data_IF_585810754845
#
_entry.id   IF_585810754845
#
_cell.length_a   1.000
_cell.length_b   1.000
_cell.length_c   1.000
_cell.angle_alpha   90.00
_cell.angle_beta   90.00
_cell.angle_gamma   90.00
#
_symmetry.space_group_name_H-M   'P 1'
#
loop_
_entity.id
_entity.type
_entity.pdbx_description
1 polymer ?
#
# COMPACT_ATOMS: atom_id res chain seq x y z
N UNK A 1 7.17 8.80 -17.08
CA UNK A 1 6.50 7.62 -17.17
C UNK A 1 6.75 6.11 -17.98
N UNK A 2 7.36 6.22 -19.19
CA UNK A 2 7.60 5.03 -19.83
C UNK A 2 8.74 4.39 -19.02
N UNK A 3 9.83 5.46 -18.71
CA UNK A 3 11.22 4.38 -18.34
C UNK A 3 10.86 4.19 -16.65
N UNK A 4 9.24 3.94 -16.05
CA UNK A 4 9.33 3.67 -14.63
C UNK A 4 8.45 2.26 -15.26
N UNK A 5 7.35 2.48 -15.64
CA UNK A 5 6.57 1.40 -16.03
C UNK A 5 7.73 -0.47 -16.75
N UNK A 6 8.30 0.06 -17.50
CA UNK A 6 9.27 -1.12 -17.95
C UNK A 6 10.02 -1.35 -16.52
N UNK A 7 10.23 -0.69 -15.63
CA UNK A 7 11.26 -1.28 -14.58
C UNK A 7 10.16 -2.39 -13.46
N UNK A 8 9.09 -2.04 -13.69
CA UNK A 8 8.14 -2.62 -13.33
C UNK A 8 7.46 -3.91 -13.71
N UNK A 9 7.24 -3.63 -15.54
CA UNK A 9 6.39 -4.94 -16.53
C UNK A 9 7.74 -5.88 -16.18
N UNK A 10 9.39 -5.28 -16.63
CA UNK A 10 10.23 -6.67 -16.94
C UNK A 10 10.45 -7.55 -15.76
N UNK A 11 10.43 -7.34 -14.36
CA UNK A 11 10.17 -8.23 -13.20
C UNK A 11 8.78 -8.86 -13.17
N UNK A 12 8.26 -8.27 -13.11
CA UNK A 12 6.42 -9.28 -13.31
C UNK A 12 6.35 -9.93 -14.01
N UNK A 13 6.29 -9.83 -16.00
CA UNK A 13 6.23 -10.85 -16.92
C UNK A 13 7.83 -11.99 -16.55
N UNK A 14 8.42 -12.08 -16.36
CA UNK A 14 10.15 -12.61 -15.97
C UNK A 14 9.20 -13.56 -14.81
N UNK A 15 8.75 -13.34 -13.64
CA UNK A 15 8.29 -14.38 -12.57
C UNK A 15 7.09 -14.28 -12.93
N UNK A 16 6.42 -14.24 -13.94
CA UNK A 16 4.89 -14.42 -14.13
C UNK A 16 5.22 -16.40 -15.20
N UNK A 17 6.23 -15.90 -16.00
CA UNK A 17 6.73 -17.01 -16.34
C UNK A 17 7.34 -18.06 -16.06
N UNK A 18 8.31 -17.55 -14.80
CA UNK A 18 8.80 -18.47 -13.84
C UNK A 18 7.71 -19.42 -13.13
N UNK A 19 6.92 -18.27 -12.86
CA UNK A 19 6.13 -19.40 -11.63
C UNK A 19 4.32 -20.30 -12.32
N UNK A 20 4.51 -19.86 -13.67
CA UNK A 20 3.60 -20.42 -14.76
C UNK A 20 4.49 -21.94 -15.48
N UNK A 21 5.59 -21.58 -15.36
CA UNK A 21 6.93 -22.77 -15.58
C UNK A 21 6.49 -23.96 -14.30
N UNK A 22 6.78 -23.20 -13.48
CA UNK A 22 6.68 -24.07 -12.07
C UNK A 22 5.56 -24.59 -11.63
N UNK A 23 4.33 -24.16 -11.78
CA UNK A 23 3.04 -24.52 -11.94
C UNK A 23 2.29 -25.90 -12.77
N UNK A 24 3.22 -25.67 -14.20
CA UNK A 24 3.24 -26.72 -15.16
C UNK A 24 3.93 -27.92 -15.14
N UNK A 25 5.30 -27.73 -14.56
CA UNK A 25 6.34 -28.41 -14.03
C UNK A 25 6.49 -29.32 -13.11
N UNK A 26 6.15 -28.49 -11.67
CA UNK A 26 6.36 -28.93 -10.64
C UNK A 26 5.10 -29.36 -9.35
N UNK A 27 4.22 -28.24 -9.58
CA UNK A 27 3.04 -28.67 -9.22
C UNK A 27 1.74 -29.21 -10.07
N UNK A 28 2.45 -29.57 -11.05
CA UNK A 28 1.65 -29.83 -12.29
C UNK A 28 -0.23 -29.65 -12.53
N UNK A 29 -0.56 -28.55 -11.83
CA UNK A 29 -1.51 -27.70 -11.45
C UNK A 29 -2.57 -27.03 -12.84
N UNK A 30 -1.64 -26.86 -13.88
CA UNK A 30 -1.72 -26.00 -15.08
C UNK A 30 -1.07 -26.68 -16.09
N UNK A 31 -1.74 -26.46 -17.70
CA UNK A 31 -1.00 -26.64 -18.88
C UNK A 31 -0.19 -25.69 -19.18
N UNK A 32 0.47 -25.35 -20.28
CA UNK A 32 1.32 -24.61 -20.40
C UNK A 32 0.57 -24.35 -21.91
N UNK A 33 -0.98 -23.49 -22.07
CA UNK A 33 -1.66 -22.90 -22.89
C UNK A 33 -1.85 -21.28 -23.19
N UNK A 34 -2.49 -21.11 -24.42
CA UNK A 34 -2.74 -19.83 -24.66
C UNK A 34 -3.41 -19.42 -23.06
N UNK A 35 -4.81 -19.64 -22.66
CA UNK A 35 -4.93 -19.68 -21.90
C UNK A 35 -4.41 -19.15 -20.46
N UNK A 36 -3.47 -20.02 -19.89
CA UNK A 36 -2.76 -20.11 -19.08
C UNK A 36 -2.13 -19.03 -19.22
N UNK A 37 -1.62 -18.19 -20.11
CA UNK A 37 -0.83 -16.85 -20.61
C UNK A 37 -2.44 -15.85 -20.52
N UNK A 38 -3.12 -15.60 -21.17
CA UNK A 38 -4.17 -14.80 -20.80
C UNK A 38 -4.85 -14.90 -19.51
N UNK A 39 -4.97 -15.80 -18.75
CA UNK A 39 -5.05 -15.78 -16.94
C UNK A 39 -4.10 -14.84 -16.71
N UNK A 40 -3.22 -14.51 -16.58
CA UNK A 40 -2.04 -13.53 -16.37
C UNK A 40 -2.69 -11.96 -16.39
N UNK A 41 -4.12 -11.47 -17.22
CA UNK A 41 -4.50 -10.39 -17.40
C UNK A 41 -5.36 -10.35 -16.25
N UNK A 42 -6.03 -11.14 -15.83
CA UNK A 42 -6.76 -11.35 -14.75
C UNK A 42 -6.23 -11.61 -13.27
N UNK A 43 -5.53 -12.30 -13.10
CA UNK A 43 -4.84 -12.62 -11.93
C UNK A 43 -3.17 -13.07 -12.09
N UNK A 44 -2.76 -12.82 -10.99
CA UNK A 44 -1.30 -13.00 -11.18
C UNK A 44 -1.11 -14.17 -10.90
N UNK A 45 0.10 -14.85 -11.62
CA UNK A 45 0.76 -16.38 -11.67
C UNK A 45 1.11 -16.95 -10.07
N UNK A 46 1.57 -15.93 -9.30
CA UNK A 46 1.60 -16.54 -8.09
C UNK A 46 0.80 -15.22 -6.83
N UNK A 47 0.62 -15.55 -5.76
CA UNK A 47 -0.26 -15.08 -4.75
C UNK A 47 0.82 -13.11 -4.62
N UNK A 48 2.05 -13.66 -4.18
CA UNK A 48 2.81 -12.32 -4.21
C UNK A 48 3.01 -11.51 -5.07
N UNK A 49 2.91 -11.90 -6.59
CA UNK A 49 2.79 -10.94 -7.75
C UNK A 49 1.80 -9.85 -7.43
N UNK A 50 0.66 -10.23 -7.07
CA UNK A 50 -0.51 -8.82 -6.87
C UNK A 50 0.19 -7.63 -6.77
N UNK A 51 1.51 -6.94 -5.93
CA UNK A 51 1.75 -6.15 -5.30
C UNK A 51 2.31 -5.34 -7.10
N UNK A 52 2.50 -5.79 -7.75
CA UNK A 52 3.25 -5.53 -8.97
C UNK A 52 2.17 -4.98 -10.04
N UNK A 53 0.29 -5.46 -10.29
CA UNK A 53 -0.52 -5.00 -10.54
C UNK A 53 -0.95 -3.85 -9.58
N UNK A 54 -1.00 -3.73 -8.62
CA UNK A 54 -1.32 -2.87 -7.93
C UNK A 54 -0.66 -1.39 -8.45
N UNK A 55 0.79 -1.69 -8.72
CA UNK A 55 1.40 -0.72 -8.45
C UNK A 55 1.55 -0.43 -9.92
N UNK A 56 1.61 -1.45 -10.95
CA UNK A 56 1.06 -0.56 -12.72
C UNK A 56 -0.04 -0.13 -12.67
N UNK A 57 -0.82 -0.44 -11.85
CA UNK A 57 -2.52 0.57 -11.52
C UNK A 57 -2.72 1.99 -11.12
N UNK A 58 -1.12 1.88 -10.14
CA UNK A 58 -1.37 3.52 -9.40
C UNK A 58 -0.65 4.07 -10.76
N UNK A 59 0.83 3.48 -10.84
CA UNK A 59 1.75 4.12 -11.70
C UNK A 59 1.07 5.16 -12.70
N UNK A 60 -0.09 4.46 -13.90
CA UNK A 60 -0.83 4.98 -14.71
C UNK A 60 -2.02 5.97 -14.08
N UNK A 61 -2.49 5.47 -12.72
CA UNK A 61 -2.97 6.80 -11.88
C UNK A 61 -2.00 7.74 -11.56
N UNK A 62 -1.02 7.94 -11.53
CA UNK A 62 -0.01 9.29 -10.77
C UNK A 62 -0.43 10.41 -11.66
N UNK A 63 -0.64 10.44 -12.83
CA UNK A 63 -0.39 11.84 -13.66
C UNK A 63 -1.96 12.68 -13.17
N UNK A 64 -2.97 11.66 -12.93
CA UNK A 64 -3.98 11.92 -12.60
C UNK A 64 -4.19 12.48 -11.48
N UNK A 65 -3.56 11.77 -10.26
CA UNK A 65 -3.51 12.05 -8.90
C UNK A 65 -2.84 13.22 -8.51
N UNK A 66 -1.76 13.61 -9.56
CA UNK A 66 -0.70 14.51 -9.80
C UNK A 66 -1.76 15.94 -9.77
N UNK A 67 -2.44 15.49 -10.67
CA UNK A 67 -3.18 16.90 -11.14
C UNK A 67 -3.88 17.46 -9.93
N UNK A 68 -4.95 16.23 -9.39
CA UNK A 68 -5.83 16.34 -8.43
C UNK A 68 -5.39 17.37 -7.20
N UNK A 69 -3.98 16.75 -6.98
CA UNK A 69 -3.65 17.19 -5.42
C UNK A 69 -2.88 18.55 -5.38
N UNK A 70 -2.16 19.10 -7.07
CA UNK A 70 -1.87 20.13 -7.08
C UNK A 70 -2.95 21.35 -7.49
N UNK A 71 -4.19 21.24 -7.83
CA UNK A 71 -5.00 21.99 -8.08
C UNK A 71 -6.11 21.53 -7.18
N UNK A 72 -6.61 20.92 -6.75
CA UNK A 72 -7.92 20.80 -5.42
C UNK A 72 -7.65 21.86 -4.44
N UNK A 73 -8.54 22.11 -3.84
CA UNK A 73 -8.48 22.80 -2.46
C UNK A 73 -7.72 21.99 -1.39
N UNK A 74 -7.30 22.12 -0.70
CA UNK A 74 -6.98 21.16 0.66
C UNK A 74 -8.29 21.10 1.56
N UNK A 75 -9.14 21.60 1.30
CA UNK A 75 -10.66 21.00 2.37
C UNK A 75 -11.21 19.72 1.39
N UNK A 76 -11.24 20.14 -0.18
CA UNK A 76 -12.04 18.81 -0.87
C UNK A 76 -10.59 17.48 -0.95
N UNK A 77 -9.51 17.90 -0.84
CA UNK A 77 -8.49 16.51 -0.60
C UNK A 77 -8.62 15.73 0.90
N UNK A 78 -8.74 16.42 1.82
CA UNK A 78 -9.37 16.12 3.21
C UNK A 78 -10.48 15.79 3.22
N UNK A 79 -11.35 15.59 2.92
CA UNK A 79 -12.75 14.91 2.18
C UNK A 79 -12.44 13.90 1.84
N UNK A 80 -12.00 13.71 0.41
CA UNK A 80 -11.57 12.86 -0.39
C UNK A 80 -10.89 11.17 0.35
N UNK A 81 -9.84 12.45 1.49
CA UNK A 81 -9.05 11.43 2.18
C UNK A 81 -9.89 10.33 3.45
N UNK A 82 -10.95 11.23 3.91
CA UNK A 82 -11.70 10.84 4.65
C UNK A 82 -12.83 9.72 3.98
N UNK A 83 -13.39 10.04 2.61
CA UNK A 83 -13.89 8.96 1.93
C UNK A 83 -13.35 7.83 2.01
N UNK A 84 -12.43 7.91 1.12
CA UNK A 84 -11.42 7.18 0.74
C UNK A 84 -10.94 5.99 2.40
N UNK A 85 -10.79 6.41 3.19
CA UNK A 85 -10.70 6.30 4.38
C UNK A 85 -11.47 4.99 5.36
N UNK A 86 -13.29 5.83 4.90
CA UNK A 86 -14.55 5.28 5.24
C UNK A 86 -14.61 3.93 4.25
N UNK A 87 -14.53 4.18 3.29
CA UNK A 87 -14.97 3.20 2.28
C UNK A 87 -14.07 2.35 1.91
N UNK A 88 -12.53 2.27 1.83
CA UNK A 88 -11.56 1.06 1.64
C UNK A 88 -10.98 0.26 2.89
N UNK A 89 -11.80 0.79 4.30
CA UNK A 89 -10.96 0.43 5.35
C UNK A 89 -12.47 0.57 6.25
N UNK A 90 -12.91 1.28 6.51
CA UNK A 90 -13.72 1.45 7.47
C UNK A 90 -15.47 0.61 7.34
N UNK A 91 -15.64 0.62 5.92
CA UNK A 91 -16.65 -0.40 6.01
C UNK A 91 -16.23 -2.02 5.63
N UNK A 92 -15.23 -1.96 5.16
CA UNK A 92 -15.00 -3.23 5.07
C UNK A 92 -14.72 -4.12 6.43
N UNK A 93 -14.05 -3.71 7.83
CA UNK A 93 -14.24 -3.37 8.94
C UNK A 93 -15.55 -3.78 9.71
N UNK A 94 -16.66 -2.91 9.20
CA UNK A 94 -17.53 -3.22 9.93
C UNK A 94 -18.69 -4.41 9.53
N UNK A 95 -18.04 -4.45 8.15
CA UNK A 95 -19.00 -5.79 7.38
C UNK A 95 -18.14 -7.01 7.85
N UNK A 96 -16.70 -6.86 8.27
CA UNK A 96 -16.27 -8.23 9.02
C UNK A 96 -16.57 -8.37 10.47
N UNK A 97 -16.83 -7.40 11.24
CA UNK A 97 -16.95 -7.87 12.36
C UNK A 97 -18.36 -7.83 12.94
N UNK A 98 -19.44 -7.04 12.08
CA UNK A 98 -21.06 -7.11 12.38
C UNK A 98 -21.62 -7.66 12.02
N UNK A 99 -21.06 -8.44 10.40
CA UNK A 99 -21.76 -9.45 9.50
C UNK A 99 -22.92 -8.37 9.17
N UNK A 100 -23.00 -7.02 8.89
CA UNK A 100 -23.91 -6.24 8.16
C UNK A 100 -23.07 -5.74 6.62
N UNK A 101 -23.88 -6.28 5.81
CA UNK A 101 -22.98 -5.70 4.81
C UNK A 101 -23.96 -4.31 4.42
N UNK A 102 -23.27 -3.51 4.01
CA UNK A 102 -23.34 -1.77 3.57
C UNK A 102 -23.52 -1.64 2.18
N UNK A 103 -24.62 -1.50 1.76
CA UNK A 103 -25.10 -1.05 0.20
C UNK A 103 -24.16 0.13 -0.38
N UNK A 104 -23.45 0.78 0.08
CA UNK A 104 -22.84 1.68 -0.20
C UNK A 104 -21.23 0.98 -0.86
N UNK A 105 -21.44 1.05 -1.92
CA UNK A 105 -19.68 0.39 -2.34
C UNK A 105 -18.97 1.63 -2.75
N UNK A 106 -18.35 1.54 -2.08
CA UNK A 106 -17.07 3.14 -2.43
C UNK A 106 -15.82 2.13 -2.71
N UNK A 107 -15.58 0.95 -3.09
CA UNK A 107 -14.40 0.82 -3.76
C UNK A 107 -13.79 0.92 -4.83
N UNK A 108 -14.61 1.89 -5.56
CA UNK A 108 -14.20 2.46 -6.52
C UNK A 108 -13.02 3.74 -6.68
N UNK A 109 -13.22 4.37 -4.95
CA UNK A 109 -12.31 5.23 -4.93
C UNK A 109 -10.78 4.89 -4.89
N UNK A 110 -10.14 4.80 -5.85
CA UNK A 110 -8.99 4.49 -5.82
C UNK A 110 -7.80 3.88 -5.68
N UNK A 111 -8.53 2.92 -5.27
CA UNK A 111 -7.99 1.49 -3.83
C UNK A 111 -6.72 2.29 -3.09
N UNK A 112 -5.20 1.79 -3.85
CA UNK A 112 -4.08 2.25 -3.13
C UNK A 112 -3.79 3.82 -3.33
N UNK A 113 -4.42 4.40 -4.82
CA UNK A 113 -4.09 5.95 -4.53
C UNK A 113 -4.75 6.77 -3.59
N UNK A 114 -5.14 6.71 -3.22
CA UNK A 114 -5.68 7.49 -1.84
C UNK A 114 -4.67 7.68 -0.46
N UNK A 115 -3.94 6.34 -0.70
CA UNK A 115 -2.09 6.84 -0.09
C UNK A 115 -1.44 8.10 -0.49
N UNK A 116 -1.56 8.22 -2.10
CA UNK A 116 -0.77 9.33 -2.57
C UNK A 116 -1.37 10.77 -2.12
N UNK A 117 -2.77 10.61 -2.14
CA UNK A 117 -3.44 12.19 -1.49
C UNK A 117 -3.32 12.50 0.22
N UNK A 118 -3.50 11.08 0.86
CA UNK A 118 -2.83 11.33 2.44
C UNK A 118 -1.43 11.62 2.28
N UNK A 119 -0.44 11.10 1.49
CA UNK A 119 1.09 11.76 1.91
C UNK A 119 0.80 12.86 1.43
N UNK A 120 0.52 13.29 0.05
CA UNK A 120 0.35 14.74 -0.34
C UNK A 120 -0.03 15.48 0.95
N UNK A 121 -1.05 15.28 1.33
CA UNK A 121 -1.36 16.24 2.51
C UNK A 121 -0.72 16.04 3.94
N UNK A 122 0.03 15.06 4.04
CA UNK A 122 0.85 14.95 5.06
C UNK A 122 2.21 15.42 5.20
N UNK A 123 2.46 15.57 3.49
CA UNK A 123 3.86 16.63 3.04
C UNK A 123 3.64 18.07 3.00
N UNK A 124 2.65 18.56 2.72
CA UNK A 124 2.25 20.08 2.94
C UNK A 124 2.60 20.66 4.38
N UNK A 125 1.83 20.11 5.40
CA UNK A 125 1.79 20.69 6.67
C UNK A 125 3.03 20.59 7.47
N UNK A 126 3.58 21.31 8.13
CA UNK A 126 4.52 21.25 8.77
C UNK A 126 4.70 20.68 10.14
N UNK A 127 6.09 19.59 10.15
CA UNK A 127 6.14 18.51 11.13
C UNK A 127 6.68 18.98 12.46
N UNK A 128 6.02 19.28 13.60
CA UNK A 128 6.63 19.63 14.68
C UNK A 128 7.23 18.39 15.65
N UNK A 129 7.90 18.47 16.65
CA UNK A 129 8.29 17.47 17.81
C UNK A 129 6.75 16.48 18.33
N UNK A 130 5.93 17.29 18.69
CA UNK A 130 4.66 16.98 18.58
C UNK A 130 4.28 16.00 17.73
N UNK A 131 4.07 16.67 16.83
CA UNK A 131 3.72 15.32 15.55
C UNK A 131 3.93 14.14 15.37
N UNK A 132 5.79 14.33 16.01
CA UNK A 132 6.51 13.33 15.75
C UNK A 132 6.13 12.10 16.54
N UNK A 133 6.00 12.28 18.34
CA UNK A 133 5.69 12.19 19.59
C UNK A 133 4.16 11.27 19.27
N UNK A 134 3.47 12.24 18.92
CA UNK A 134 1.99 11.29 18.42
C UNK A 134 2.02 10.06 17.07
N UNK A 135 2.66 10.65 16.51
CA UNK A 135 2.92 9.34 15.15
C UNK A 135 3.77 8.22 16.05
N UNK A 136 4.93 8.81 16.69
CA UNK A 136 5.46 7.35 17.55
C UNK A 136 4.82 6.55 18.04
N UNK A 137 4.29 7.15 19.08
CA UNK A 137 2.94 6.39 19.64
C UNK A 137 1.45 5.64 19.23
N UNK A 138 1.55 6.03 18.07
CA UNK A 138 0.46 5.71 17.07
C UNK A 138 0.78 4.61 16.10
N UNK A 139 2.02 4.70 15.56
CA UNK A 139 2.67 3.75 15.43
C UNK A 139 2.77 2.54 16.23
N UNK A 140 3.06 2.25 17.10
CA UNK A 140 3.72 1.80 18.25
C UNK A 140 1.82 0.84 18.66
N UNK A 141 0.92 1.72 18.77
CA UNK A 141 -0.23 0.81 18.84
C UNK A 141 -0.48 0.14 17.96
N UNK A 142 -0.28 0.66 16.32
CA UNK A 142 -1.04 0.01 15.08
C UNK A 142 0.14 -0.97 15.07
N UNK A 143 1.07 -1.31 15.81
CA UNK A 143 1.85 -2.25 15.47
C UNK A 143 1.73 -3.55 16.38
N UNK A 144 1.10 -3.09 17.53
CA UNK A 144 0.36 -3.72 18.81
C UNK A 144 -1.14 -3.88 18.81
N UNK A 145 -1.35 -3.57 17.83
CA UNK A 145 -3.70 -4.23 17.51
C UNK A 145 -2.99 -5.13 16.14
N UNK A 146 -2.44 -5.18 15.70
CA UNK A 146 -1.82 -5.59 14.36
C UNK A 146 -1.25 -7.33 15.22
N UNK A 147 -0.08 -7.13 15.69
CA UNK A 147 0.21 -8.46 16.96
C UNK A 147 -1.07 -8.92 17.47
N UNK A 148 -1.51 -7.98 18.38
CA UNK A 148 -2.51 -8.74 19.59
C UNK A 148 -3.35 -8.89 18.56
N UNK A 149 -4.33 -8.06 18.18
CA UNK A 149 -5.43 -8.49 17.42
C UNK A 149 -5.36 -9.76 15.91
N UNK A 150 -4.09 -10.34 15.68
CA UNK A 150 -4.84 -10.96 14.51
C UNK A 150 -4.04 -12.54 15.63
N UNK A 151 -3.51 -12.09 16.56
CA UNK A 151 -2.77 -13.51 17.95
C UNK A 151 -4.36 -13.89 18.03
N UNK A 152 -5.55 -13.09 18.67
CA UNK A 152 -6.76 -13.32 18.91
C UNK A 152 -7.58 -13.85 18.14
N UNK A 153 -7.44 -13.03 16.71
CA UNK A 153 -8.92 -13.90 15.75
C UNK A 153 -8.18 -15.15 14.55
N UNK A 154 -6.87 -15.14 15.38
CA UNK A 154 -6.18 -16.86 15.39
C UNK A 154 -6.55 -17.53 15.88
N UNK A 155 -6.76 -17.27 17.73
CA UNK A 155 -7.52 -18.38 18.07
C UNK A 155 -9.34 -18.67 18.34
N UNK A 156 -9.77 -17.49 17.70
CA UNK A 156 -10.91 -17.67 17.51
C UNK A 156 -11.45 -17.81 16.18
N UNK A 157 -10.40 -18.42 15.22
CA UNK A 157 -10.61 -18.92 14.16
C UNK A 157 -10.02 -20.88 13.69
N UNK A 158 -10.16 -20.86 15.00
CA UNK A 158 -9.54 -22.17 15.29
C UNK A 158 -7.84 -22.55 14.79
N UNK A 159 -7.51 -21.60 15.39
CA UNK A 159 -6.01 -21.53 14.64
C UNK A 159 -5.40 -21.15 13.42
N UNK A 160 -6.79 -21.20 12.71
CA UNK A 160 -6.62 -20.21 10.91
C UNK A 160 -5.83 -19.17 10.61
N UNK A 161 -4.91 -18.18 10.23
CA UNK A 161 -4.38 -17.39 10.33
C UNK A 161 -5.25 -16.18 9.37
N UNK A 162 -6.21 -15.57 9.80
CA UNK A 162 -6.64 -14.53 9.95
C UNK A 162 -5.88 -13.22 9.46
N UNK A 163 -5.97 -12.65 7.84
CA UNK A 163 -4.93 -12.46 7.67
C UNK A 163 -5.44 -10.66 7.76
N UNK A 164 -5.95 -10.00 8.02
CA UNK A 164 -7.23 -9.16 7.99
C UNK A 164 -6.53 -7.88 8.69
N UNK A 165 -5.84 -7.73 9.61
CA UNK A 165 -4.96 -6.59 10.27
C UNK A 165 -3.65 -6.78 9.48
N UNK A 166 -3.70 -7.39 8.88
CA UNK A 166 -2.31 -7.52 8.16
C UNK A 166 -2.50 -6.48 6.21
N UNK A 167 -4.09 -6.50 5.77
CA UNK A 167 -4.02 -5.68 5.07
C UNK A 167 -3.79 -4.25 4.36
N UNK A 168 -3.08 -4.12 3.71
CA UNK A 168 -2.74 -2.78 3.72
C UNK A 168 -3.41 -1.40 3.42
N UNK A 169 -5.00 -1.99 3.45
CA UNK A 169 -6.47 -0.79 3.61
C UNK A 169 -6.83 -1.17 4.93
N UNK A 170 -6.67 -2.09 5.66
CA UNK A 170 -6.90 -2.02 7.08
C UNK A 170 -6.38 -0.90 7.98
N UNK A 171 -7.45 -0.81 8.77
CA UNK A 171 -7.45 0.77 9.29
C UNK A 171 -5.82 1.21 10.21
N UNK A 172 -5.72 -0.30 11.11
CA UNK A 172 -4.14 0.08 11.73
C UNK A 172 -3.15 0.34 10.80
N UNK A 173 -3.06 -0.28 9.58
CA UNK A 173 -1.77 -0.43 8.63
C UNK A 173 -1.95 0.87 7.72
N UNK A 174 -3.20 1.85 7.36
CA UNK A 174 -3.70 3.12 6.89
C UNK A 174 -2.58 4.14 7.77
N UNK A 175 -3.36 3.86 9.21
CA UNK A 175 -2.97 4.80 9.93
C UNK A 175 -1.38 4.64 10.67
N UNK A 176 -1.27 3.69 10.76
CA UNK A 176 0.66 3.08 10.53
C UNK A 176 1.44 3.99 9.41
N UNK A 177 1.32 3.34 8.08
CA UNK A 177 1.80 3.66 6.92
C UNK A 177 1.89 5.46 7.07
N UNK A 178 0.38 6.29 7.36
CA UNK A 178 0.60 7.91 7.95
C UNK A 178 1.51 7.97 9.11
N UNK A 179 1.79 7.32 10.17
CA UNK A 179 2.72 7.53 11.26
C UNK A 179 4.03 7.36 11.18
N UNK A 180 4.83 6.14 10.14
CA UNK A 180 5.85 6.11 9.91
C UNK A 180 6.01 7.64 8.76
N UNK A 181 5.19 7.99 7.67
CA UNK A 181 5.82 8.79 7.13
C UNK A 181 5.93 10.03 7.60
N UNK A 182 4.85 10.41 8.50
CA UNK A 182 5.64 11.73 9.65
C UNK A 182 6.81 11.59 10.10
N UNK A 183 6.60 10.36 10.83
CA UNK A 183 8.45 10.03 11.25
C UNK A 183 9.35 10.21 10.85
N UNK A 184 9.90 9.76 9.54
CA UNK A 184 10.77 9.69 8.76
C UNK A 184 10.72 11.34 8.33
N UNK A 185 10.08 11.75 8.10
CA UNK A 185 9.66 13.64 7.96
C UNK A 185 10.08 14.20 8.68
N UNK A 186 9.88 13.90 9.92
CA UNK A 186 10.81 14.77 11.20
C UNK A 186 12.00 14.42 11.20
N UNK A 187 12.52 12.97 11.21
CA UNK A 187 13.45 12.53 11.34
C UNK A 187 14.57 13.51 10.02
N UNK A 188 14.11 13.14 9.17
CA UNK A 188 14.99 13.99 7.97
C UNK A 188 15.42 15.12 7.86
N UNK A 189 14.40 16.11 8.42
CA UNK A 189 14.25 17.81 8.95
C UNK A 189 15.19 17.91 9.83
N UNK A 190 14.89 17.37 10.83
CA UNK A 190 15.85 17.97 12.14
C UNK A 190 16.54 17.50 12.42
N UNK A 191 17.44 16.31 12.04
CA UNK A 191 18.78 15.58 12.15
C UNK A 191 19.58 15.96 11.28
N UNK A 192 21.19 16.11 11.10
CA UNK A 192 22.22 16.09 10.38
C UNK A 192 22.43 15.08 10.20
N UNK A 193 22.59 14.07 10.45
CA UNK A 193 22.87 12.67 9.86
C UNK A 193 22.12 12.31 8.57
N UNK A 194 20.83 12.99 8.77
CA UNK A 194 19.93 12.76 7.10
C UNK A 194 20.67 13.53 6.02
N UNK A 195 21.26 14.72 6.30
CA UNK A 195 22.16 15.75 5.33
C UNK A 195 23.75 15.13 5.47
N UNK A 196 23.80 14.01 5.86
CA UNK A 196 25.46 13.37 5.63
C UNK A 196 25.58 13.12 4.27
N UNK A 197 26.64 13.44 3.44
CA UNK A 197 26.56 12.64 2.25
C UNK A 197 26.68 11.40 2.16
N UNK A 198 26.68 10.86 2.50
CA UNK A 198 26.98 9.06 2.59
C UNK A 198 25.55 9.11 2.52
N UNK A 199 24.88 9.24 3.05
CA UNK A 199 23.15 9.02 3.75
C UNK A 199 22.59 9.63 2.42
N UNK A 200 22.85 10.79 2.03
CA UNK A 200 21.93 11.05 0.86
C UNK A 200 22.89 10.65 -0.32
N UNK A 201 23.84 9.66 -0.28
CA UNK A 201 24.28 8.88 -1.87
C UNK A 201 24.31 7.56 -1.87
N UNK A 202 23.36 6.66 -0.16
CA UNK A 202 22.63 5.79 0.06
C UNK A 202 21.25 5.84 -0.53
N UNK A 203 20.60 7.48 -0.14
CA UNK A 203 19.35 7.51 -0.47
C UNK A 203 19.11 7.58 -1.74
N UNK A 204 19.93 8.31 -2.42
CA UNK A 204 19.99 8.39 -3.52
C UNK A 204 20.58 7.00 -5.08
N UNK A 205 20.92 6.38 -4.19
CA UNK A 205 21.23 4.86 -4.79
C UNK A 205 20.31 3.69 -4.75
N UNK A 206 19.58 3.85 -3.16
CA UNK A 206 18.41 3.18 -2.69
C UNK A 206 17.31 3.72 -3.79
N UNK A 207 16.86 4.98 -4.20
CA UNK A 207 16.05 5.77 -4.75
C UNK A 207 16.21 5.29 -6.71
N UNK A 208 17.58 4.89 -6.72
CA UNK A 208 17.64 5.01 -8.29
C UNK A 208 17.64 3.21 -8.50
N UNK A 209 17.58 2.53 -7.73
CA UNK A 209 17.58 1.23 -7.51
C UNK A 209 15.92 0.59 -7.22
N UNK A 210 15.19 1.54 -6.15
CA UNK A 210 13.89 1.85 -5.59
C UNK A 210 13.03 2.78 -6.66
N UNK A 211 12.76 2.17 -7.86
CA UNK A 211 11.85 2.92 -8.77
C UNK A 211 11.39 3.69 -8.82
N UNK A 212 11.98 4.65 -8.58
CA UNK A 212 12.11 6.29 -8.01
C UNK A 212 11.27 7.21 -8.62
#
# INVERSE_FOLDING_TARGET
FSKRVHKVLIPLLAWSIFFLLWKAYYEHSISLSLDSFLSLISAPAYFHLWFFYALLGLYLAVPVLQVIAQHAEPMILQYFVALWFIGASLIPLVEKFSGIQIGINLNFLLGYGGFFILGYLLGTHPVTKTHARIACVTACMCVMITAVGTYFLMIANDGLHNGYLYRPLAPNVIVLAGSIFVLVRFIVEHYPFAKHKTVHLIIQSLSTASLG
#
